data_IF_992156667745
#
_entry.id   IF_992156667745
#
_cell.length_a   1.000
_cell.length_b   1.000
_cell.length_c   1.000
_cell.angle_alpha   90.00
_cell.angle_beta   90.00
_cell.angle_gamma   90.00
#
_symmetry.space_group_name_H-M   'P 1'
#
loop_
_entity.id
_entity.type
_entity.pdbx_description
1 polymer ?
#
# COMPACT_ATOMS: atom_id res chain seq x y z
N UNK A 1 19.19 -7.02 -5.81
CA UNK A 1 18.52 -6.73 -4.97
C UNK A 1 17.39 -6.01 -5.22
N UNK A 2 16.11 -5.89 -4.57
CA UNK A 2 15.27 -4.88 -4.72
C UNK A 2 15.50 -3.67 -4.08
N UNK A 3 15.30 -2.57 -5.04
CA UNK A 3 16.17 -1.50 -4.57
C UNK A 3 14.94 -0.89 -3.67
N UNK A 4 15.83 -0.77 -2.15
CA UNK A 4 15.33 0.13 -1.27
C UNK A 4 14.09 1.38 -1.29
N UNK A 5 13.20 1.18 -1.30
CA UNK A 5 12.06 2.88 -1.32
C UNK A 5 12.65 3.86 -0.61
N UNK A 6 12.72 4.50 -1.34
CA UNK A 6 13.30 6.12 -1.08
C UNK A 6 12.45 6.26 0.96
N UNK A 7 13.30 6.71 1.67
CA UNK A 7 12.68 7.34 2.87
C UNK A 7 12.13 7.95 3.38
N UNK A 8 11.70 9.22 2.04
CA UNK A 8 10.53 9.75 2.10
C UNK A 8 9.20 9.52 1.80
N UNK A 9 9.08 8.10 0.93
CA UNK A 9 8.07 7.20 0.25
C UNK A 9 7.24 6.44 1.53
N UNK A 10 8.49 5.47 2.10
CA UNK A 10 8.37 4.84 3.43
C UNK A 10 8.00 5.77 4.28
N UNK A 11 8.01 7.07 4.86
CA UNK A 11 7.75 7.94 5.66
C UNK A 11 6.02 8.46 5.85
N UNK A 12 6.06 8.59 4.21
CA UNK A 12 4.41 9.07 3.67
C UNK A 12 3.24 7.88 3.82
N UNK A 13 4.41 6.78 3.36
CA UNK A 13 3.21 5.48 3.54
C UNK A 13 2.85 4.93 5.25
N UNK A 14 3.70 5.48 6.22
CA UNK A 14 3.88 5.18 7.58
C UNK A 14 2.41 5.79 7.70
N UNK A 15 3.04 7.37 7.79
CA UNK A 15 1.89 8.41 7.98
C UNK A 15 0.14 8.31 7.14
N UNK A 16 0.23 7.62 6.11
CA UNK A 16 -1.04 7.20 5.57
C UNK A 16 -1.62 6.06 6.07
N UNK A 17 -0.77 4.75 6.18
CA UNK A 17 -1.09 3.41 7.56
C UNK A 17 -2.06 4.09 8.46
N UNK A 18 -1.09 5.03 9.64
CA UNK A 18 -1.81 5.02 10.76
C UNK A 18 -2.86 5.87 10.72
N UNK A 19 -2.97 7.18 9.90
CA UNK A 19 -4.02 7.66 9.67
C UNK A 19 -5.26 7.12 9.15
N UNK A 20 -5.18 5.91 8.13
CA UNK A 20 -6.42 5.56 7.28
C UNK A 20 -6.61 4.30 8.42
N UNK A 21 -5.94 3.74 9.58
CA UNK A 21 -6.17 3.11 10.53
C UNK A 21 -7.29 3.75 11.25
N UNK A 22 -6.82 4.82 11.92
CA UNK A 22 -7.80 5.67 12.40
C UNK A 22 -9.30 6.12 12.17
N UNK A 23 -8.63 6.81 10.72
CA UNK A 23 -10.27 7.03 10.49
C UNK A 23 -11.22 6.16 9.97
N UNK A 24 -10.24 4.86 9.58
CA UNK A 24 -11.51 3.39 9.41
C UNK A 24 -11.91 2.76 10.75
N UNK A 25 -11.39 2.83 11.41
CA UNK A 25 -11.66 2.05 13.35
C UNK A 25 -10.82 0.89 12.96
N UNK A 26 -10.00 0.68 11.65
CA UNK A 26 -9.24 -0.68 11.72
C UNK A 26 -7.52 -0.90 12.20
N UNK A 27 -7.28 -1.77 12.86
CA UNK A 27 -6.05 -1.82 13.41
C UNK A 27 -5.23 -2.50 12.25
N UNK A 28 -3.49 -2.41 12.54
CA UNK A 28 -2.92 -3.05 11.63
C UNK A 28 -2.37 -5.01 12.26
N UNK A 29 -2.21 -5.63 11.14
CA UNK A 29 -1.76 -6.67 11.24
C UNK A 29 -0.84 -7.02 12.87
N UNK A 30 -0.98 -8.26 13.43
CA UNK A 30 -0.71 -8.42 14.66
C UNK A 30 0.67 -8.87 14.15
N UNK A 31 0.80 -9.55 13.58
CA UNK A 31 1.89 -10.06 13.30
C UNK A 31 3.32 -9.46 12.85
N UNK A 32 4.73 -9.82 13.76
CA UNK A 32 5.58 -9.00 13.59
C UNK A 32 6.12 -8.92 12.02
N UNK A 33 6.73 -7.56 11.51
CA UNK A 33 6.95 -7.35 10.08
C UNK A 33 6.44 -7.29 8.89
N UNK A 34 4.99 -7.87 8.96
CA UNK A 34 4.13 -7.63 7.88
C UNK A 34 3.21 -6.37 7.61
N UNK A 35 2.76 -5.84 8.06
CA UNK A 35 3.07 -4.31 8.27
C UNK A 35 3.98 -3.37 7.66
N UNK A 36 5.54 -3.61 8.31
CA UNK A 36 6.52 -3.06 7.84
C UNK A 36 6.71 -4.01 5.86
N UNK A 37 6.84 -4.83 5.87
CA UNK A 37 6.46 -5.54 4.39
C UNK A 37 5.49 -4.54 3.59
N UNK A 38 4.76 -4.64 3.91
CA UNK A 38 2.93 -4.04 3.01
C UNK A 38 3.78 -2.23 3.33
N UNK A 39 4.24 -1.94 4.13
CA UNK A 39 4.63 -0.31 3.73
C UNK A 39 5.13 -0.25 2.65
N UNK A 40 6.38 -0.97 3.20
CA UNK A 40 7.79 -0.83 1.89
C UNK A 40 7.12 -1.28 0.28
N UNK A 41 6.79 -2.06 0.54
CA UNK A 41 5.78 -2.60 -1.18
C UNK A 41 5.35 -1.58 -1.79
N UNK A 42 4.49 -0.65 -0.59
CA UNK A 42 3.40 0.58 -1.38
C UNK A 42 4.35 1.46 -1.52
N UNK A 43 5.35 1.97 -0.83
CA UNK A 43 6.59 2.79 -1.04
C UNK A 43 7.46 2.76 -2.41
N UNK A 44 7.57 1.72 -2.33
CA UNK A 44 8.46 1.45 -3.67
C UNK A 44 7.51 1.38 -5.42
N UNK A 45 6.35 0.98 -4.85
CA UNK A 45 5.40 1.54 -5.83
C UNK A 45 4.65 2.89 -6.38
N UNK A 46 5.16 3.06 -4.92
CA UNK A 46 5.25 5.54 -5.22
C UNK A 46 6.53 5.34 -6.18
N UNK A 47 7.82 5.05 -6.00
CA UNK A 47 8.94 5.24 -6.29
C UNK A 47 8.83 5.01 -7.61
N UNK A 48 8.80 3.20 -7.88
CA UNK A 48 7.96 3.09 -9.37
C UNK A 48 7.16 3.61 -10.27
N UNK A 49 6.13 3.80 -9.97
CA UNK A 49 4.94 4.37 -10.90
C UNK A 49 4.05 5.24 -10.72
N UNK A 50 4.64 5.93 -9.32
CA UNK A 50 3.68 6.55 -8.91
C UNK A 50 2.65 6.98 -7.76
N UNK A 51 2.27 5.67 -7.60
CA UNK A 51 1.02 4.87 -7.07
C UNK A 51 1.21 4.46 -5.81
N UNK A 52 0.64 4.17 -4.91
CA UNK A 52 0.73 3.10 -3.82
C UNK A 52 0.11 1.88 -4.22
N UNK A 53 0.26 1.48 -5.31
CA UNK A 53 -0.73 -0.09 -5.74
C UNK A 53 -0.56 -1.20 -4.75
N UNK A 54 -1.69 -1.78 -4.24
CA UNK A 54 -1.30 -2.73 -3.26
C UNK A 54 -0.19 -4.07 -3.83
N UNK A 55 0.99 -4.10 -2.94
CA UNK A 55 1.73 -4.95 -3.19
C UNK A 55 1.44 -6.32 -3.04
N UNK A 56 0.42 -7.11 -1.89
CA UNK A 56 -0.20 -8.09 -2.31
C UNK A 56 -0.67 -8.70 -3.24
N UNK A 57 -0.38 -8.22 -4.71
CA UNK A 57 -1.27 -8.70 -5.61
C UNK A 57 -0.28 -9.15 -6.81
N UNK A 58 -0.20 -9.29 -7.63
CA UNK A 58 0.33 -9.57 -9.22
C UNK A 58 -0.20 -9.40 -9.96
N UNK A 59 0.22 -8.56 -10.76
CA UNK A 59 0.20 -7.38 -11.56
C UNK A 59 0.64 -7.47 -13.64
N UNK A 60 0.41 -7.92 -14.40
CA UNK A 60 0.68 -8.76 -15.77
C UNK A 60 1.56 -7.10 -16.04
N UNK A 61 1.15 -5.84 -15.73
CA UNK A 61 1.41 -4.42 -16.27
C UNK A 61 0.96 -3.29 -15.42
N UNK A 62 1.35 -3.39 -14.51
CA UNK A 62 1.75 -2.28 -13.30
C UNK A 62 1.18 -0.53 -13.91
N UNK A 63 1.11 -0.63 -14.73
CA UNK A 63 1.00 0.69 -15.39
C UNK A 63 0.00 0.87 -16.35
N UNK A 64 -0.86 0.09 -16.60
CA UNK A 64 -2.27 -0.25 -16.90
C UNK A 64 -3.09 -0.01 -16.30
N UNK A 65 -2.72 -1.06 -14.50
CA UNK A 65 -3.58 -1.19 -13.80
C UNK A 65 -3.62 0.24 -12.57
N UNK A 66 -2.65 0.98 -12.88
CA UNK A 66 -2.24 2.27 -12.27
C UNK A 66 -3.39 3.40 -12.49
N UNK A 67 -4.01 3.11 -14.19
CA UNK A 67 -5.13 4.12 -14.54
C UNK A 67 -6.34 3.65 -13.91
N UNK A 68 -6.73 2.53 -13.42
CA UNK A 68 -7.72 2.50 -12.40
C UNK A 68 -7.43 2.31 -11.10
N UNK A 69 -8.84 3.19 -10.33
CA UNK A 69 -8.60 3.46 -8.78
C UNK A 69 -8.55 2.02 -7.85
N UNK A 70 -8.63 1.14 -8.39
CA UNK A 70 -9.48 -0.46 -7.95
C UNK A 70 -8.06 -0.59 -6.77
N UNK A 71 -7.27 -1.01 -7.23
CA UNK A 71 -6.37 -1.26 -6.22
C UNK A 71 -5.22 -0.42 -6.06
N UNK A 72 -5.76 0.70 -5.63
CA UNK A 72 -4.52 2.24 -5.49
C UNK A 72 -5.01 2.42 -3.55
N UNK A 73 -4.25 2.18 -3.11
CA UNK A 73 -4.48 1.85 -1.62
C UNK A 73 -4.62 3.46 -1.26
N UNK A 74 -5.63 3.19 -0.55
CA UNK A 74 -6.57 1.97 0.01
C UNK A 74 -7.81 1.48 -1.23
N UNK A 75 -7.68 0.38 -1.23
CA UNK A 75 -8.24 -0.25 -2.34
C UNK A 75 -10.04 -0.28 -2.30
N UNK A 76 -10.71 -0.77 -3.61
CA UNK A 76 -11.93 -0.54 -3.23
C UNK A 76 -12.41 -1.24 -2.51
N UNK A 77 -11.69 -2.74 -1.99
CA UNK A 77 -12.43 -3.57 -0.85
C UNK A 77 -11.78 -3.43 0.32
N UNK A 78 -10.69 -2.39 0.52
CA UNK A 78 -10.56 -1.67 1.76
C UNK A 78 -12.01 -0.49 2.09
N UNK A 79 -12.20 0.27 1.33
CA UNK A 79 -13.40 1.72 1.02
C UNK A 79 -14.44 1.01 1.72
N UNK A 80 -15.33 -0.50 0.62
CA UNK A 80 -16.22 -0.62 0.64
C UNK A 80 -16.34 -2.06 1.93
N UNK A 81 -15.90 -2.98 1.73
CA UNK A 81 -15.96 -4.14 2.72
C UNK A 81 -15.01 -4.08 4.14
N UNK A 82 -13.92 -3.06 3.96
CA UNK A 82 -13.31 -3.17 5.24
C UNK A 82 -12.11 -4.25 5.13
N UNK A 83 -12.00 -5.03 4.22
CA UNK A 83 -11.09 -6.07 3.54
C UNK A 83 -9.83 -5.87 3.12
N UNK A 84 -8.96 -6.15 3.52
CA UNK A 84 -7.08 -5.69 3.19
C UNK A 84 -6.66 -7.39 3.10
N UNK A 85 -6.16 -7.63 2.16
CA UNK A 85 -5.94 -9.04 1.78
C UNK A 85 -4.58 -9.14 2.83
#
# INVERSE_FOLDING_TARGET
MPNEPNEKSIQRMRVFVEKYCEKSGTTVSPIEGVTEQVILGLAQNIDEIGRPLCPCRFYPDKNEEIKNRTWICACDDMQIYKYCH
#
